data_IF_008378743831
#
_entry.id   IF_008378743831
#
_cell.length_a   1.000
_cell.length_b   1.000
_cell.length_c   1.000
_cell.angle_alpha   90.00
_cell.angle_beta   90.00
_cell.angle_gamma   90.00
#
_symmetry.space_group_name_H-M   'P 1'
#
loop_
_entity.id
_entity.type
_entity.pdbx_description
1 polymer ?
#
# COMPACT_ATOMS: atom_id res chain seq x y z
N UNK A 1 -7.40 33.19 -1.08
CA UNK A 1 -6.41 32.93 -1.59
C UNK A 1 -5.91 31.32 -0.67
N UNK A 2 -6.30 30.13 -0.75
CA UNK A 2 -5.65 29.07 0.61
C UNK A 2 -4.37 29.58 0.72
N UNK A 3 -4.08 29.79 1.52
CA UNK A 3 -2.28 29.90 2.39
C UNK A 3 -2.34 28.62 2.97
N UNK A 4 -2.26 27.84 2.46
CA UNK A 4 -2.20 26.13 3.04
C UNK A 4 -1.26 25.27 2.01
N UNK A 5 -0.18 24.46 2.46
CA UNK A 5 0.33 23.23 1.37
C UNK A 5 -0.70 22.51 0.81
N UNK A 6 -0.47 22.08 -0.43
CA UNK A 6 -1.87 21.15 -0.87
C UNK A 6 -1.26 19.61 -0.92
N UNK A 7 -1.83 18.94 -0.50
CA UNK A 7 -1.51 17.69 -0.64
C UNK A 7 -2.50 16.48 -2.38
N UNK A 8 -1.97 16.87 -3.49
CA UNK A 8 -2.22 16.35 -4.49
C UNK A 8 -2.19 14.69 -4.70
N UNK A 9 -3.15 14.05 -4.60
CA UNK A 9 -3.59 12.96 -4.47
C UNK A 9 -4.10 12.54 -5.70
N UNK A 10 -3.32 11.81 -6.93
CA UNK A 10 -3.59 11.17 -8.05
C UNK A 10 -4.39 10.13 -8.01
N UNK A 11 -5.76 9.93 -8.79
CA UNK A 11 -6.21 8.86 -8.34
C UNK A 11 -7.39 8.15 -9.58
N UNK A 12 -7.80 7.27 -9.77
CA UNK A 12 -9.00 6.75 -10.73
C UNK A 12 -10.00 6.16 -9.90
N UNK A 13 -11.08 6.42 -10.07
CA UNK A 13 -11.99 5.77 -10.00
C UNK A 13 -12.54 4.54 -10.12
N UNK A 14 -11.93 3.87 -10.95
CA UNK A 14 -11.56 2.18 -11.50
C UNK A 14 -10.59 1.90 -10.32
N UNK A 15 -9.72 2.52 -9.83
CA UNK A 15 -8.62 1.69 -9.21
C UNK A 15 -8.91 1.05 -7.90
N UNK A 16 -8.50 -0.38 -7.54
CA UNK A 16 -9.00 -0.28 -5.91
C UNK A 16 -7.96 -0.02 -4.84
N UNK A 17 -6.77 0.09 -4.59
CA UNK A 17 -6.19 0.84 -3.76
C UNK A 17 -6.21 2.10 -3.69
N UNK A 18 -6.94 2.74 -4.70
CA UNK A 18 -7.22 4.26 -4.64
C UNK A 18 -8.85 4.49 -4.11
N UNK A 19 -10.04 3.33 -3.69
CA UNK A 19 -11.32 3.27 -3.13
C UNK A 19 -10.28 3.21 -1.35
N UNK A 20 -9.95 2.23 -1.12
CA UNK A 20 -8.81 1.80 0.03
C UNK A 20 -8.61 3.33 0.62
N UNK A 21 -7.74 4.49 0.02
CA UNK A 21 -6.89 5.59 0.43
C UNK A 21 -8.08 6.51 0.47
N UNK A 22 -9.44 6.30 -0.09
CA UNK A 22 -10.35 7.82 0.11
C UNK A 22 -10.86 7.91 0.97
N UNK A 23 -11.43 7.26 2.02
CA UNK A 23 -11.44 7.44 3.41
C UNK A 23 -11.02 8.39 4.32
N UNK A 24 -9.32 7.94 4.33
CA UNK A 24 -8.30 8.81 4.84
C UNK A 24 -7.85 10.05 4.58
N UNK A 25 -7.96 10.14 3.03
CA UNK A 25 -8.28 11.64 2.43
C UNK A 25 -9.19 12.21 2.76
N UNK A 26 -10.81 11.56 3.02
CA UNK A 26 -11.83 12.32 3.32
C UNK A 26 -11.69 12.88 4.78
N UNK A 27 -11.12 11.96 5.55
CA UNK A 27 -10.76 12.32 6.95
C UNK A 27 -10.08 13.43 7.66
N UNK A 28 -9.05 13.46 6.27
CA UNK A 28 -7.61 14.29 6.25
C UNK A 28 -8.45 16.25 5.89
N UNK A 29 -9.16 15.76 5.19
CA UNK A 29 -9.61 17.01 4.57
C UNK A 29 -10.32 17.86 5.71
N UNK A 30 -11.69 16.79 6.56
CA UNK A 30 -11.34 17.38 7.74
C UNK A 30 -10.83 17.90 9.18
N UNK A 31 -9.83 16.66 9.46
CA UNK A 31 -8.95 16.91 10.80
C UNK A 31 -7.93 17.82 10.27
N UNK A 32 -7.50 18.02 9.52
CA UNK A 32 -6.48 18.81 8.69
C UNK A 32 -6.63 20.04 7.99
N UNK A 33 -8.06 20.47 8.37
CA UNK A 33 -8.75 21.60 7.20
C UNK A 33 -7.53 22.56 7.66
N UNK A 34 -6.82 23.40 8.60
CA UNK A 34 -6.61 24.27 8.87
C UNK A 34 -4.82 23.83 9.18
N UNK A 35 -4.36 23.22 8.26
CA UNK A 35 -2.91 22.69 8.45
C UNK A 35 -2.52 22.76 6.75
N UNK A 36 -3.42 21.63 5.98
CA UNK A 36 -3.29 21.48 4.54
C UNK A 36 -4.22 21.04 3.87
N UNK A 37 -4.70 21.36 2.45
CA UNK A 37 -5.32 20.88 1.87
C UNK A 37 -5.12 19.57 1.01
N UNK A 38 -5.53 18.71 1.37
CA UNK A 38 -6.25 17.51 0.26
C UNK A 38 -6.87 17.72 -0.82
N UNK A 39 -6.39 17.50 -2.20
CA UNK A 39 -7.29 17.60 -3.58
C UNK A 39 -7.38 16.40 -4.21
N UNK A 40 -7.62 16.02 -4.43
CA UNK A 40 -8.08 14.82 -5.14
C UNK A 40 -7.66 14.63 -7.04
N UNK A 41 -6.48 14.42 -7.36
CA UNK A 41 -6.62 14.92 -9.30
C UNK A 41 -7.17 13.33 -9.83
N UNK A 42 -8.25 13.20 -9.93
CA UNK A 42 -8.64 11.90 -10.44
C UNK A 42 -8.87 12.21 -12.58
N UNK A 43 -9.28 10.99 -12.86
CA UNK A 43 -9.37 10.82 -14.06
C UNK A 43 -10.93 10.49 -14.64
N UNK A 44 -11.08 9.79 -15.58
CA UNK A 44 -12.65 9.09 -15.58
C UNK A 44 -13.70 10.81 -15.96
N UNK A 45 -14.93 9.81 -15.80
CA UNK A 45 -16.39 10.92 -15.99
C UNK A 45 -16.45 11.61 -14.99
N UNK A 46 -17.07 12.76 -14.80
CA UNK A 46 -17.65 13.71 -13.95
C UNK A 46 -19.08 12.69 -13.30
N UNK A 47 -19.63 11.92 -14.01
CA UNK A 47 -20.37 11.01 -13.00
C UNK A 47 -20.33 9.84 -12.10
N UNK A 48 -18.88 9.52 -12.54
CA UNK A 48 -18.19 8.26 -11.91
C UNK A 48 -17.44 8.60 -10.35
N UNK A 49 -16.47 10.21 -10.99
CA UNK A 49 -15.78 10.89 -9.71
C UNK A 49 -16.77 11.43 -8.52
N UNK A 50 -18.41 11.82 -9.34
CA UNK A 50 -19.14 12.72 -8.16
C UNK A 50 -19.59 11.61 -7.73
N UNK A 51 -20.23 10.41 -8.10
CA UNK A 51 -20.95 9.50 -7.23
C UNK A 51 -19.69 8.90 -6.08
N UNK A 52 -18.48 8.41 -6.80
CA UNK A 52 -17.12 8.50 -5.72
C UNK A 52 -17.06 9.52 -4.34
N UNK A 53 -17.06 10.54 -5.07
CA UNK A 53 -16.81 11.39 -3.90
C UNK A 53 -18.18 11.57 -3.00
N UNK A 54 -19.20 12.07 -3.56
CA UNK A 54 -20.45 11.78 -2.66
C UNK A 54 -20.49 10.79 -1.74
N UNK A 55 -20.23 9.30 -2.48
CA UNK A 55 -20.09 7.60 -1.32
C UNK A 55 -19.41 8.00 -0.03
N UNK A 56 -18.47 9.04 -0.65
CA UNK A 56 -16.70 8.88 0.32
C UNK A 56 -16.32 9.96 1.22
N UNK A 57 -17.60 10.80 1.03
CA UNK A 57 -17.17 12.57 1.56
C UNK A 57 -16.31 13.40 1.00
N UNK A 58 -15.68 13.23 -0.28
CA UNK A 58 -14.77 13.67 -0.55
C UNK A 58 -15.18 15.21 -0.65
N UNK A 59 -14.78 16.19 -0.44
CA UNK A 59 -14.61 18.05 -0.70
C UNK A 59 -14.22 18.37 -2.21
N UNK A 60 -13.29 18.16 -2.67
CA UNK A 60 -12.38 18.57 -3.31
C UNK A 60 -12.37 17.60 -4.55
N UNK A 61 -12.76 17.56 -5.43
CA UNK A 61 -11.97 16.34 -6.48
C UNK A 61 -11.93 17.17 -8.15
N UNK A 62 -10.51 17.44 -8.72
CA UNK A 62 -10.02 18.01 -9.72
C UNK A 62 -10.02 16.83 -10.88
N UNK A 63 -10.76 17.13 -11.76
CA UNK A 63 -10.87 15.86 -13.61
C UNK A 63 -9.82 16.49 -13.68
N UNK A 64 -8.95 15.76 -14.20
CA UNK A 64 -8.04 15.53 -15.66
C UNK A 64 -8.41 14.79 -16.77
N UNK A 65 -7.87 15.12 -17.91
CA UNK A 65 -7.64 14.58 -19.37
C UNK A 65 -6.48 14.22 -19.76
N UNK A 66 -6.73 12.89 -19.90
CA UNK A 66 -5.30 12.13 -20.27
C UNK A 66 -4.45 12.23 -19.77
N UNK A 67 -4.74 12.37 -18.65
CA UNK A 67 -3.47 12.36 -17.34
C UNK A 67 -2.57 13.24 -17.48
N UNK A 68 -2.51 14.58 -17.96
CA UNK A 68 -1.88 15.76 -18.24
C UNK A 68 -1.13 15.64 -16.50
N UNK A 69 -2.22 16.20 -15.87
CA UNK A 69 -1.37 16.58 -14.82
C UNK A 69 -0.19 15.49 -14.15
N UNK A 70 -1.28 14.30 -13.67
CA UNK A 70 -0.04 13.20 -13.58
C UNK A 70 0.78 13.03 -14.01
N UNK A 71 1.12 13.20 -15.65
CA UNK A 71 2.15 13.19 -16.29
C UNK A 71 3.23 14.02 -16.08
N UNK A 72 2.71 15.37 -15.42
CA UNK A 72 3.72 16.77 -15.40
C UNK A 72 4.40 16.12 -13.88
N UNK A 73 3.33 15.72 -13.07
CA UNK A 73 4.21 15.35 -11.88
C UNK A 73 5.20 13.82 -11.51
N UNK A 74 5.09 13.12 -12.68
CA UNK A 74 6.18 11.72 -13.00
C UNK A 74 5.14 10.96 -12.42
N UNK A 75 3.82 11.09 -12.45
CA UNK A 75 3.26 9.74 -11.51
C UNK A 75 2.69 8.79 -12.62
N UNK A 76 3.16 7.38 -12.50
CA UNK A 76 3.37 6.51 -13.28
C UNK A 76 2.18 5.22 -12.90
N UNK A 77 1.94 5.58 -11.48
CA UNK A 77 0.51 4.73 -10.86
C UNK A 77 -0.52 5.19 -10.34
N UNK A 78 -1.61 4.82 -9.77
CA UNK A 78 -2.59 5.33 -8.60
C UNK A 78 -3.14 4.23 -7.73
N UNK A 79 -2.88 4.93 -6.14
CA UNK A 79 -2.84 6.24 -6.09
C UNK A 79 -1.27 6.70 -5.95
N UNK A 80 -1.05 8.06 -6.06
CA UNK A 80 -0.04 8.64 -5.89
C UNK A 80 -0.11 9.75 -5.37
N UNK A 81 0.67 10.45 -4.18
CA UNK A 81 0.83 11.68 -4.05
C UNK A 81 1.93 12.92 -3.87
N UNK A 82 1.55 13.90 -4.09
CA UNK A 82 2.92 14.91 -3.42
C UNK A 82 2.79 16.09 -2.82
N UNK A 83 3.17 16.43 -2.37
CA UNK A 83 2.92 17.63 -1.12
C UNK A 83 4.02 18.88 -1.88
N UNK A 84 2.78 19.90 -2.04
CA UNK A 84 2.98 21.52 -2.52
C UNK A 84 3.21 22.39 -1.71
N UNK A 85 4.24 23.21 -1.78
CA UNK A 85 4.08 24.08 -0.70
C UNK A 85 3.46 25.59 -0.76
N UNK A 86 3.06 26.42 -0.04
CA UNK A 86 2.36 27.41 -0.19
C UNK A 86 2.56 28.28 -0.97
N UNK A 87 4.09 28.25 -1.78
CA UNK A 87 4.73 28.96 -2.89
C UNK A 87 4.63 28.18 -3.92
N UNK A 88 3.96 27.32 -4.37
CA UNK A 88 3.89 26.70 -5.43
C UNK A 88 4.71 25.57 -5.62
N UNK A 89 6.04 25.56 -4.61
CA UNK A 89 7.25 24.72 -4.78
C UNK A 89 6.78 22.40 -4.49
N UNK A 90 7.54 22.08 -5.31
CA UNK A 90 7.10 20.81 -4.48
C UNK A 90 8.30 20.38 -3.71
N UNK A 91 6.97 20.34 -2.32
CA UNK A 91 7.96 19.71 -1.31
C UNK A 91 7.78 18.34 -1.00
N UNK A 92 7.81 17.39 -1.68
CA UNK A 92 7.79 16.03 -1.38
C UNK A 92 8.56 15.21 -2.15
N UNK A 93 9.02 14.26 -2.35
CA UNK A 93 9.33 13.04 -3.38
C UNK A 93 7.89 12.35 -3.93
N UNK A 94 7.80 12.04 -4.79
CA UNK A 94 6.17 11.46 -5.41
C UNK A 94 6.02 10.47 -4.19
N UNK A 95 4.97 9.98 -4.14
CA UNK A 95 5.01 9.14 -2.98
C UNK A 95 3.87 7.85 -3.72
N UNK A 96 3.74 6.85 -4.03
CA UNK A 96 3.21 5.98 -5.14
C UNK A 96 2.18 4.75 -3.52
N UNK A 97 1.36 4.96 -3.97
CA UNK A 97 0.75 3.77 -3.40
C UNK A 97 -0.16 4.46 -1.77
N UNK A 98 -1.15 3.66 -1.13
CA UNK A 98 -1.63 4.02 0.14
C UNK A 98 -1.15 4.38 0.98
N UNK A 99 -0.29 3.05 1.38
CA UNK A 99 0.69 3.36 2.76
C UNK A 99 1.76 4.13 2.31
N UNK A 100 2.46 4.66 1.52
CA UNK A 100 3.41 5.66 1.00
C UNK A 100 2.78 6.92 1.57
N UNK A 101 1.78 7.28 1.11
CA UNK A 101 0.84 8.18 1.18
C UNK A 101 0.42 8.62 2.71
N UNK A 102 -0.20 7.93 3.42
CA UNK A 102 -0.24 7.44 4.87
C UNK A 102 0.90 8.08 5.48
N UNK A 103 2.17 7.43 4.99
CA UNK A 103 3.18 7.83 5.87
C UNK A 103 3.16 8.88 5.26
N UNK A 104 3.60 9.70 4.34
CA UNK A 104 3.76 11.19 3.96
C UNK A 104 3.01 12.27 4.88
N UNK A 105 2.01 11.97 5.08
CA UNK A 105 1.06 12.80 5.83
C UNK A 105 1.24 12.40 7.52
N UNK A 106 1.62 11.52 7.69
CA UNK A 106 2.08 11.39 9.05
C UNK A 106 3.32 12.32 9.89
N UNK A 107 4.35 11.90 8.87
CA UNK A 107 5.93 12.43 8.77
C UNK A 107 5.46 13.86 9.19
N UNK A 108 4.55 14.06 8.38
CA UNK A 108 4.44 15.86 8.10
C UNK A 108 4.05 16.62 8.81
N UNK A 109 2.75 16.03 8.73
CA UNK A 109 1.68 16.48 9.94
C UNK A 109 1.36 16.10 11.48
N UNK A 110 1.64 14.91 11.24
CA UNK A 110 1.84 13.88 12.53
C UNK A 110 0.08 13.69 12.94
N UNK A 111 -0.42 12.94 14.08
CA UNK A 111 -1.49 13.04 14.34
C UNK A 111 -2.31 14.07 14.45
N UNK A 112 -3.81 13.64 13.76
CA UNK A 112 -4.71 14.86 13.71
C UNK A 112 -4.90 15.05 15.45
N UNK A 113 -5.20 16.63 15.55
CA UNK A 113 -5.55 17.08 17.27
C UNK A 113 -6.91 16.28 17.42
N UNK A 114 -7.04 15.58 18.21
CA UNK A 114 -8.53 14.90 18.73
C UNK A 114 -9.02 16.33 19.21
N UNK A 115 -9.86 17.03 18.62
CA UNK A 115 -10.62 18.12 19.26
C UNK A 115 -11.21 16.99 20.74
N UNK A 116 -10.49 17.50 21.82
CA UNK A 116 -11.01 16.92 23.43
C UNK A 116 -12.18 17.94 23.05
N UNK A 117 -13.38 17.18 23.24
CA UNK A 117 -14.93 17.46 23.24
C UNK A 117 -14.55 17.90 25.06
N UNK A 118 -14.14 18.72 25.12
CA UNK A 118 -14.41 19.98 26.69
C UNK A 118 -16.04 19.33 26.63
N UNK A 119 -16.49 18.47 27.72
CA UNK A 119 -17.53 17.94 28.55
C UNK A 119 -17.48 19.05 29.84
N UNK A 120 -18.61 20.43 29.06
CA UNK A 120 -19.18 21.57 30.09
C UNK A 120 -19.75 20.66 31.10
N UNK A 121 -19.14 19.91 31.93
CA UNK A 121 -20.34 19.77 32.98
C UNK A 121 -20.86 20.57 33.64
N UNK A 122 -22.31 21.09 33.19
CA UNK A 122 -23.22 21.92 33.90
C UNK A 122 -23.79 21.61 35.43
N UNK A 123 -22.66 22.64 36.07
CA UNK A 123 -22.41 22.88 37.09
C UNK A 123 -24.46 23.13 37.85
N UNK A 124 -24.79 22.22 38.92
CA UNK A 124 -26.02 22.69 39.24
C UNK A 124 -25.77 22.56 40.66
N UNK A 125 -25.35 23.72 41.91
CA UNK A 125 -25.29 23.97 43.10
C UNK A 125 -27.04 23.52 43.58
N UNK A 126 -26.87 22.22 44.64
CA UNK A 126 -27.78 22.49 45.24
C UNK A 126 -27.39 22.10 46.94
N UNK A 127 -26.69 22.88 47.60
CA UNK A 127 -26.37 22.65 49.21
C UNK A 127 -27.81 22.39 50.05
N UNK A 128 -27.38 20.89 50.73
CA UNK A 128 -27.70 20.59 51.87
C UNK A 128 -26.97 19.68 52.43
N UNK A 129 -26.47 20.43 53.59
CA UNK A 129 -26.12 20.17 55.02
C UNK A 129 -26.58 18.76 55.62
N UNK A 130 -26.13 17.85 56.08
CA UNK A 130 -26.79 17.36 57.44
C UNK A 130 -25.35 16.68 57.95
N UNK A 131 -25.40 16.64 59.24
CA UNK A 131 -24.47 15.97 60.08
C UNK A 131 -24.16 14.66 60.56
N UNK A 132 -22.89 14.24 60.62
CA UNK A 132 -22.49 13.42 61.76
C UNK A 132 -23.17 11.64 62.14
N UNK A 133 -22.76 10.96 61.78
CA UNK A 133 -22.56 10.10 62.94
C UNK A 133 -21.66 8.75 63.04
N UNK A 134 -20.71 8.98 63.94
CA UNK A 134 -19.34 8.24 64.14
C UNK A 134 -19.94 6.42 63.56
N UNK A 135 -18.70 5.62 64.21
CA UNK A 135 -18.93 4.04 64.20
C UNK A 135 -17.69 3.12 63.52
N UNK A 136 -17.25 2.79 64.27
CA UNK A 136 -16.28 2.02 64.15
C UNK A 136 -16.35 0.40 64.41
N UNK A 137 -16.12 -0.43 63.30
CA UNK A 137 -16.04 -1.61 64.02
C UNK A 137 -14.78 -2.58 63.20
N UNK A 138 -13.73 -2.56 64.10
CA UNK A 138 -12.34 -3.45 64.02
C UNK A 138 -13.55 -5.04 63.95
N UNK A 139 -12.71 -6.08 62.96
CA UNK A 139 -12.42 -7.58 63.24
C UNK A 139 -11.95 -8.45 62.72
N UNK A 140 -10.68 -8.33 62.64
CA UNK A 140 -10.09 -9.73 63.25
C UNK A 140 -10.47 -10.66 63.07
N UNK A 141 -9.65 -12.14 62.60
CA UNK A 141 -9.43 -13.32 62.58
C UNK A 141 -9.31 -13.97 60.84
N UNK A 142 -8.48 -14.47 60.86
CA UNK A 142 -7.64 -15.47 61.52
C UNK A 142 -7.23 -16.80 60.37
N UNK A 143 -6.01 -16.81 59.67
CA UNK A 143 -5.48 -18.30 59.44
C UNK A 143 -5.57 -19.58 60.22
N UNK A 144 -6.09 -20.45 59.89
CA UNK A 144 -4.79 -21.42 59.72
C UNK A 144 -4.47 -23.08 59.08
N UNK A 145 -3.59 -23.07 58.52
CA UNK A 145 -3.39 -24.79 58.44
C UNK A 145 -2.43 -25.20 57.13
N UNK A 146 -0.98 -25.02 57.25
CA UNK A 146 -0.41 -26.39 57.50
C UNK A 146 -0.20 -27.04 56.22
N UNK A 147 0.47 -27.57 55.41
CA UNK A 147 1.82 -28.13 55.72
C UNK A 147 1.39 -29.28 54.93
N UNK A 148 2.30 -29.91 53.82
CA UNK A 148 3.09 -31.07 53.50
C UNK A 148 4.28 -30.75 53.01
N UNK A 149 5.14 -31.18 53.28
CA UNK A 149 6.96 -31.46 52.96
C UNK A 149 7.01 -32.37 52.55
N UNK A 150 7.87 -32.78 50.99
CA UNK A 150 7.90 -33.38 50.35
C UNK A 150 9.26 -33.37 49.58
N UNK A 151 10.19 -33.41 50.03
CA UNK A 151 11.73 -33.43 48.65
C UNK A 151 11.79 -34.65 48.28
N UNK A 152 12.24 -33.98 46.77
CA UNK A 152 13.27 -34.65 46.59
C UNK A 152 14.25 -33.75 45.14
N UNK A 153 15.44 -33.60 45.27
CA UNK A 153 15.90 -33.09 44.60
C UNK A 153 16.42 -33.69 43.14
N UNK A 154 16.65 -32.82 41.79
CA UNK A 154 17.87 -33.05 41.09
C UNK A 154 17.84 -31.99 40.19
N UNK A 155 19.25 -31.29 40.06
CA UNK A 155 19.15 -30.27 39.35
C UNK A 155 19.39 -30.47 38.17
N UNK A 156 18.69 -29.57 37.31
CA UNK A 156 19.22 -29.44 36.02
C UNK A 156 19.05 -27.90 35.52
N UNK A 157 20.23 -27.43 35.36
CA UNK A 157 19.87 -26.05 34.84
C UNK A 157 19.72 -25.61 33.65
N UNK A 158 18.42 -24.92 33.31
CA UNK A 158 18.62 -24.84 32.29
C UNK A 158 18.73 -22.43 32.38
N UNK A 159 19.65 -23.20 31.50
CA UNK A 159 19.98 -21.53 30.60
C UNK A 159 18.63 -21.14 30.54
N UNK A 160 18.37 -19.74 30.98
CA UNK A 160 17.31 -18.72 30.43
C UNK A 160 18.00 -18.24 29.40
N UNK A 161 17.54 -18.78 27.54
CA UNK A 161 17.53 -18.21 26.38
C UNK A 161 16.73 -16.99 26.60
N UNK A 162 17.00 -15.58 26.60
CA UNK A 162 16.52 -14.07 26.85
C UNK A 162 15.91 -14.27 25.72
N UNK A 163 14.78 -14.40 25.35
CA UNK A 163 13.50 -13.86 24.39
C UNK A 163 13.49 -12.35 24.18
N UNK A 164 14.44 -11.89 23.25
CA UNK A 164 14.38 -10.16 22.80
C UNK A 164 13.31 -10.52 21.68
N UNK A 165 12.24 -9.89 22.27
CA UNK A 165 11.00 -9.67 21.06
C UNK A 165 11.18 -8.32 20.97
N UNK A 166 12.61 -8.07 20.33
CA UNK A 166 12.97 -6.90 18.82
C UNK A 166 11.75 -7.83 17.92
N UNK A 167 10.62 -6.50 17.67
CA UNK A 167 9.65 -7.35 16.39
C UNK A 167 10.51 -5.88 15.42
N UNK A 168 11.28 -5.78 15.08
CA UNK A 168 12.23 -5.48 13.94
C UNK A 168 11.34 -6.03 12.98
N UNK A 169 9.93 -5.61 12.06
CA UNK A 169 9.58 -5.33 11.04
C UNK A 169 10.64 -4.80 9.94
N UNK A 170 11.96 -6.35 9.69
CA UNK A 170 12.99 -5.69 8.41
C UNK A 170 11.90 -5.83 7.44
N UNK A 171 11.39 -4.88 6.58
CA UNK A 171 11.11 -4.51 5.19
C UNK A 171 12.08 -5.85 4.43
N UNK A 172 11.61 -6.41 4.15
CA UNK A 172 13.18 -7.19 3.21
C UNK A 172 13.37 -6.42 2.04
N UNK A 173 14.49 -6.43 1.99
CA UNK A 173 15.60 -5.82 1.22
C UNK A 173 15.08 -5.56 -0.25
N UNK A 174 14.91 -4.64 -0.72
CA UNK A 174 14.68 -4.74 -2.10
C UNK A 174 15.51 -5.26 -2.90
N UNK A 175 15.13 -6.32 -4.27
CA UNK A 175 16.28 -6.84 -4.56
C UNK A 175 16.98 -5.78 -5.21
N UNK A 176 18.13 -6.03 -5.39
CA UNK A 176 19.08 -5.28 -6.36
C UNK A 176 19.98 -5.25 -7.30
N UNK A 177 19.96 -4.67 -8.67
CA UNK A 177 20.66 -5.43 -10.24
C UNK A 177 21.70 -6.13 -9.57
N UNK A 178 21.83 -7.53 -10.05
CA UNK A 178 22.54 -8.16 -9.92
C UNK A 178 22.46 -9.55 -9.03
N UNK A 179 21.77 -9.23 -8.39
CA UNK A 179 21.02 -9.67 -6.86
C UNK A 179 20.31 -11.20 -7.46
N UNK A 180 20.27 -12.32 -6.82
CA UNK A 180 18.99 -13.30 -7.34
C UNK A 180 17.80 -12.28 -6.98
N UNK A 181 16.93 -12.89 -7.93
CA UNK A 181 15.71 -12.16 -7.97
C UNK A 181 14.37 -13.27 -7.11
N UNK A 182 13.74 -12.09 -6.14
CA UNK A 182 12.58 -12.95 -4.96
C UNK A 182 12.00 -14.17 -5.48
N UNK A 183 12.29 -15.06 -5.14
CA UNK A 183 11.70 -16.66 -4.89
C UNK A 183 10.25 -16.32 -4.58
N UNK A 184 8.73 -17.06 -5.65
CA UNK A 184 7.53 -17.15 -5.52
C UNK A 184 7.13 -18.28 -5.74
N UNK A 185 5.97 -19.15 -5.37
CA UNK A 185 5.37 -19.63 -6.13
C UNK A 185 3.94 -19.20 -6.07
N UNK A 186 2.85 -18.57 -7.58
CA UNK A 186 2.05 -18.60 -7.43
C UNK A 186 0.89 -19.24 -8.43
N UNK A 187 -0.75 -19.48 -8.25
CA UNK A 187 -1.34 -20.16 -9.07
C UNK A 187 -1.43 -19.17 -10.38
N UNK A 188 -1.21 -20.21 -11.63
CA UNK A 188 -1.21 -19.43 -13.10
C UNK A 188 -3.35 -19.43 -12.83
N UNK A 189 -3.62 -18.95 -13.84
CA UNK A 189 -4.84 -18.65 -14.28
C UNK A 189 -5.57 -20.62 -14.69
N UNK A 190 -5.25 -21.48 -14.27
CA UNK A 190 -5.37 -22.53 -14.29
C UNK A 190 -5.50 -23.31 -12.77
N UNK A 191 -4.43 -22.52 -11.93
CA UNK A 191 -4.50 -22.72 -10.56
C UNK A 191 -3.20 -24.13 -10.15
N UNK A 192 -2.70 -24.16 -10.92
CA UNK A 192 -1.11 -24.50 -11.49
C UNK A 192 -0.19 -23.88 -10.91
N UNK A 193 0.80 -24.25 -10.16
CA UNK A 193 1.61 -23.26 -9.20
C UNK A 193 3.18 -23.04 -10.13
N UNK A 194 3.09 -21.92 -10.53
CA UNK A 194 4.11 -21.62 -11.48
C UNK A 194 5.63 -20.27 -10.32
N UNK A 195 6.77 -20.55 -10.94
CA UNK A 195 7.51 -19.75 -10.38
C UNK A 195 8.49 -19.76 -11.89
N UNK A 196 9.37 -18.38 -11.40
CA UNK A 196 10.17 -17.80 -12.64
C UNK A 196 11.18 -18.61 -12.90
N UNK A 197 11.91 -19.60 -12.06
CA UNK A 197 12.47 -20.55 -12.62
C UNK A 197 12.26 -21.19 -13.48
N UNK A 198 11.18 -21.34 -14.27
CA UNK A 198 10.76 -22.29 -14.95
C UNK A 198 11.49 -21.55 -16.43
N UNK A 199 11.53 -20.34 -16.51
CA UNK A 199 12.35 -19.65 -17.02
C UNK A 199 13.98 -19.27 -17.44
N UNK A 200 14.43 -20.19 -16.55
CA UNK A 200 15.76 -20.25 -16.48
C UNK A 200 16.58 -20.32 -17.84
N UNK A 201 17.64 -20.09 -18.07
CA UNK A 201 18.13 -20.14 -19.69
C UNK A 201 17.53 -18.91 -20.29
N UNK A 202 16.55 -18.29 -20.45
CA UNK A 202 16.15 -16.98 -20.91
C UNK A 202 16.01 -16.10 -19.90
N UNK A 203 15.93 -14.51 -20.49
CA UNK A 203 15.52 -13.23 -19.85
C UNK A 203 14.28 -13.39 -19.79
N UNK A 204 14.43 -12.99 -18.46
CA UNK A 204 11.87 -12.64 -18.38
C UNK A 204 11.83 -11.16 -18.28
N UNK A 205 11.19 -10.62 -18.88
CA UNK A 205 10.40 -9.29 -18.07
C UNK A 205 9.20 -9.72 -17.47
N UNK A 206 9.59 -9.63 -15.68
CA UNK A 206 8.24 -9.58 -14.73
C UNK A 206 7.63 -8.31 -14.79
N UNK A 207 6.51 -8.60 -15.65
CA UNK A 207 5.65 -7.39 -15.61
C UNK A 207 4.20 -7.94 -14.42
N UNK A 208 4.41 -6.73 -13.34
CA UNK A 208 3.19 -6.48 -12.67
C UNK A 208 2.17 -5.94 -12.98
N UNK A 209 0.75 -6.16 -12.61
CA UNK A 209 -0.43 -5.76 -13.99
C UNK A 209 -1.71 -5.92 -12.43
N UNK A 210 -2.25 -5.19 -12.78
CA UNK A 210 -3.91 -5.21 -12.17
C UNK A 210 -5.11 -5.32 -12.94
N UNK A 211 -5.98 -6.10 -13.15
CA UNK A 211 -6.77 -6.34 -14.62
C UNK A 211 -8.06 -4.54 -14.36
N UNK A 212 -7.97 -4.81 -13.09
CA UNK A 212 -8.67 -3.08 -12.73
C UNK A 212 -7.80 -1.62 -12.94
N UNK A 213 -6.50 -1.41 -12.88
CA UNK A 213 -5.54 -0.58 -13.17
C UNK A 213 -5.97 -0.30 -14.48
N UNK A 214 -6.35 1.50 -14.40
CA UNK A 214 -6.61 2.13 -15.83
C UNK A 214 -5.41 1.85 -16.86
N UNK A 215 -4.02 2.19 -16.31
CA UNK A 215 -2.67 2.59 -16.77
C UNK A 215 -2.70 1.13 -17.48
N UNK A 216 -2.82 0.07 -16.28
CA UNK A 216 -3.09 -1.76 -17.37
C UNK A 216 -3.68 -1.59 -18.60
N UNK A 217 -4.93 -1.00 -18.50
CA UNK A 217 -5.67 -1.38 -19.35
C UNK A 217 -5.28 -0.44 -20.73
N UNK A 218 -4.86 0.94 -20.61
CA UNK A 218 -4.42 1.45 -21.62
C UNK A 218 -3.17 0.88 -22.59
N UNK A 219 -2.12 0.10 -21.28
CA UNK A 219 -0.72 -0.56 -21.76
C UNK A 219 -1.23 -2.01 -22.48
N UNK A 220 -2.37 -2.35 -22.47
CA UNK A 220 -2.45 -3.90 -22.52
C UNK A 220 -2.59 -4.01 -24.48
N UNK A 221 -3.61 -3.08 -25.09
CA UNK A 221 -2.61 -3.48 -26.76
C UNK A 221 -1.50 -3.12 -27.10
N UNK A 222 -0.57 -2.18 -26.29
CA UNK A 222 0.71 -2.17 -26.81
C UNK A 222 1.51 -4.15 -26.66
N UNK A 223 0.98 -4.59 -25.12
CA UNK A 223 1.69 -5.23 -24.49
C UNK A 223 1.23 -6.65 -25.53
N UNK A 224 0.17 -6.42 -25.74
CA UNK A 224 -0.96 -7.91 -26.54
C UNK A 224 -0.20 -7.59 -28.18
N UNK A 225 -0.08 -6.22 -28.67
CA UNK A 225 0.89 -6.63 -29.85
C UNK A 225 2.31 -6.91 -29.82
N UNK A 226 3.11 -6.82 -28.87
CA UNK A 226 4.24 -7.06 -28.77
C UNK A 226 4.50 -8.28 -28.59
N UNK A 227 3.60 -9.06 -27.96
CA UNK A 227 3.72 -10.42 -27.70
C UNK A 227 3.26 -11.15 -28.89
N UNK A 228 2.48 -10.60 -29.72
CA UNK A 228 2.40 -11.22 -30.87
C UNK A 228 3.51 -11.10 -32.33
N UNK A 229 4.48 -9.81 -32.10
CA UNK A 229 5.35 -9.52 -32.90
C UNK A 229 6.71 -9.87 -31.88
N UNK A 230 6.97 -10.44 -31.15
CA UNK A 230 8.25 -10.80 -29.93
C UNK A 230 9.20 -11.02 -30.83
N UNK A 231 10.29 -10.91 -30.84
CA UNK A 231 11.38 -11.30 -31.21
C UNK A 231 11.82 -12.62 -30.95
N UNK A 232 12.69 -13.56 -31.27
CA UNK A 232 13.08 -14.56 -30.36
C UNK A 232 14.02 -14.88 -29.06
N UNK A 233 14.63 -13.30 -29.44
CA UNK A 233 15.74 -12.61 -28.56
C UNK A 233 15.35 -11.61 -27.74
N UNK A 234 13.94 -11.44 -27.77
CA UNK A 234 13.54 -10.84 -26.73
C UNK A 234 13.15 -11.42 -25.53
N UNK A 235 12.81 -10.69 -24.19
CA UNK A 235 12.72 -11.42 -22.98
C UNK A 235 11.20 -12.47 -23.10
N UNK A 236 10.92 -13.45 -22.29
CA UNK A 236 9.75 -13.96 -22.33
C UNK A 236 8.61 -13.07 -20.89
N UNK A 237 7.76 -12.57 -21.60
CA UNK A 237 7.13 -12.24 -20.35
C UNK A 237 6.28 -13.07 -19.46
N UNK A 238 6.45 -12.69 -18.14
CA UNK A 238 5.55 -13.17 -17.01
C UNK A 238 4.85 -12.29 -16.20
N UNK A 239 3.88 -12.36 -16.28
CA UNK A 239 2.97 -11.59 -15.89
C UNK A 239 2.60 -12.05 -13.89
N UNK A 240 2.55 -11.04 -12.94
CA UNK A 240 2.46 -10.92 -11.93
C UNK A 240 1.09 -10.34 -11.71
N UNK A 241 0.06 -10.92 -11.40
CA UNK A 241 -1.30 -9.93 -11.71
C UNK A 241 -2.09 -10.22 -10.60
N UNK A 242 -2.67 -9.42 -9.95
CA UNK A 242 -3.43 -8.97 -9.25
C UNK A 242 -5.29 -9.42 -9.44
N UNK A 243 -6.28 -9.39 -8.61
CA UNK A 243 -7.64 -9.72 -8.84
C UNK A 243 -8.04 -11.31 -9.31
N UNK A 244 -9.10 -11.58 -10.10
CA UNK A 244 -9.46 -13.03 -10.21
C UNK A 244 -8.99 -13.41 -11.40
N UNK A 245 -8.76 -14.97 -11.63
CA UNK A 245 -8.07 -15.39 -12.82
C UNK A 245 -9.01 -15.21 -13.60
N UNK A 246 -10.67 -14.93 -13.60
CA UNK A 246 -11.88 -15.05 -14.57
C UNK A 246 -11.49 -13.48 -15.67
N UNK A 247 -11.10 -12.76 -14.13
CA UNK A 247 -11.05 -10.77 -14.95
C UNK A 247 -9.65 -11.34 -16.08
N UNK A 248 -8.47 -11.46 -15.38
CA UNK A 248 -7.11 -11.84 -16.30
C UNK A 248 -7.49 -12.78 -17.24
N UNK A 249 -8.06 -13.66 -17.75
CA UNK A 249 -8.69 -14.33 -18.53
C UNK A 249 -9.41 -13.46 -19.55
N UNK A 250 -9.88 -12.44 -19.53
CA UNK A 250 -10.33 -11.49 -20.39
C UNK A 250 -8.83 -10.61 -20.86
N UNK A 251 -8.31 -10.22 -20.18
CA UNK A 251 -7.07 -9.99 -21.15
C UNK A 251 -6.34 -10.32 -22.56
N UNK A 252 -6.48 -11.55 -22.46
CA UNK A 252 -6.04 -12.11 -23.91
C UNK A 252 -4.82 -12.32 -23.90
N UNK A 253 -3.84 -12.34 -22.82
CA UNK A 253 -2.43 -12.30 -22.73
C UNK A 253 -1.91 -13.87 -23.13
N UNK A 254 -1.29 -14.39 -23.91
CA UNK A 254 -0.35 -15.73 -23.93
C UNK A 254 0.72 -15.95 -23.27
N UNK A 255 1.14 -15.06 -22.55
CA UNK A 255 2.11 -15.68 -22.18
C UNK A 255 1.58 -16.00 -20.59
N UNK A 256 3.00 -16.89 -19.72
CA UNK A 256 2.12 -16.42 -18.28
C UNK A 256 1.90 -15.73 -17.59
N UNK A 257 0.37 -15.98 -17.04
CA UNK A 257 0.20 -15.05 -16.09
C UNK A 257 -0.02 -16.09 -14.65
N UNK A 258 0.20 -15.02 -13.61
CA UNK A 258 0.07 -15.57 -11.74
C UNK A 258 -0.72 -14.40 -11.58
N UNK A 259 -1.55 -15.01 -10.34
CA UNK A 259 -2.28 -14.54 -9.53
C UNK A 259 -1.21 -14.33 -8.14
N UNK A 260 -1.36 -13.07 -7.32
CA UNK A 260 -0.52 -12.31 -6.61
C UNK A 260 -2.10 -11.30 -5.98
N UNK A 261 -3.12 -12.13 -4.81
CA UNK A 261 -4.31 -11.02 -4.62
C UNK A 261 -3.45 -10.07 -3.88
N UNK A 262 -2.44 -10.36 -3.22
CA UNK A 262 -1.36 -9.73 -1.77
C UNK A 262 -0.90 -8.47 -2.65
N UNK A 263 -0.49 -8.45 -3.73
CA UNK A 263 0.77 -7.66 -4.49
C UNK A 263 2.31 -8.09 -3.75
N UNK A 264 2.43 -8.90 -2.54
CA UNK A 264 3.68 -9.07 -2.25
C UNK A 264 4.62 -9.67 -2.96
N UNK A 265 4.42 -10.05 -3.97
CA UNK A 265 5.83 -10.26 -4.93
C UNK A 265 6.08 -9.27 -5.52
N UNK A 266 5.50 -8.10 -6.14
CA UNK A 266 5.71 -7.07 -6.65
C UNK A 266 6.64 -6.62 -5.69
N UNK A 267 5.97 -6.02 -3.77
CA UNK A 267 6.76 -5.32 -3.22
C UNK A 267 7.75 -6.01 -3.26
N UNK A 268 8.04 -7.61 -3.18
CA UNK A 268 9.88 -7.85 -2.77
C UNK A 268 10.28 -8.05 -4.12
N UNK A 269 9.90 -7.38 -5.50
CA UNK A 269 10.71 -6.80 -6.83
C UNK A 269 11.31 -5.19 -6.12
N UNK A 270 10.48 -4.72 -5.33
CA UNK A 270 10.45 -3.52 -4.86
C UNK A 270 9.71 -2.15 -5.75
N UNK A 271 8.15 -3.10 -6.49
CA UNK A 271 7.13 -2.20 -6.72
C UNK A 271 6.20 -2.19 -6.04
N UNK A 272 5.41 -0.48 -6.62
CA UNK A 272 4.85 -0.21 -5.35
C UNK A 272 3.57 0.15 -6.30
N UNK A 273 3.42 0.12 -7.64
CA UNK A 273 2.33 0.16 -8.30
C UNK A 273 2.20 -0.94 -9.37
N UNK A 274 0.85 -0.30 -10.29
CA UNK A 274 1.12 -1.12 -11.59
C UNK A 274 0.77 -0.29 -12.92
N UNK A 275 0.92 -0.29 -14.10
CA UNK A 275 2.23 -1.45 -14.41
C UNK A 275 3.42 -0.72 -13.84
N UNK A 276 4.20 -2.06 -13.51
CA UNK A 276 5.51 -1.78 -13.32
C UNK A 276 6.10 -3.36 -13.88
N UNK A 277 7.72 -2.95 -13.96
CA UNK A 277 8.35 -3.75 -14.54
C UNK A 277 9.61 -4.68 -13.72
N UNK A 278 10.39 -5.81 -14.20
CA UNK A 278 11.92 -5.44 -13.87
C UNK A 278 12.06 -7.33 -14.90
N UNK A 279 13.51 -6.55 -15.36
CA UNK A 279 14.32 -7.22 -16.12
C UNK A 279 14.81 -8.65 -15.11
N UNK A 280 14.85 -9.78 -15.71
CA UNK A 280 15.84 -10.92 -15.21
C UNK A 280 16.33 -11.95 -16.06
N UNK A 281 17.54 -11.88 -15.79
CA UNK A 281 19.05 -12.24 -16.94
C UNK A 281 17.95 -13.77 -16.78
N UNK A 282 19.05 -14.42 -17.73
CA UNK A 282 18.98 -15.88 -18.02
C UNK A 282 19.41 -16.86 -16.68
N UNK A 283 20.01 -16.36 -15.78
CA UNK A 283 20.67 -16.86 -14.44
C UNK A 283 19.86 -16.49 -13.36
N UNK A 284 18.65 -15.91 -13.64
CA UNK A 284 17.65 -15.42 -12.15
C UNK A 284 17.68 -14.09 -11.31
N UNK A 285 18.75 -13.58 -12.00
CA UNK A 285 19.41 -12.38 -11.38
C UNK A 285 18.77 -10.98 -12.08
N UNK A 286 18.11 -10.22 -11.16
CA UNK A 286 18.11 -9.22 -11.34
C UNK A 286 18.70 -8.45 -12.19
N UNK A 287 18.41 -8.15 -13.23
CA UNK A 287 18.64 -6.88 -14.68
C UNK A 287 18.75 -5.59 -15.15
N UNK A 288 17.49 -5.23 -14.17
CA UNK A 288 17.11 -3.70 -14.20
C UNK A 288 16.57 -3.77 -12.87
N UNK A 289 16.32 -1.91 -13.14
CA UNK A 289 15.73 -1.38 -12.21
C UNK A 289 14.36 -1.36 -12.29
N UNK A 290 13.29 -0.94 -11.38
CA UNK A 290 12.34 -0.97 -11.38
C UNK A 290 11.72 0.05 -12.62
N UNK A 291 11.08 -0.52 -13.85
CA UNK A 291 10.19 0.29 -14.77
C UNK A 291 8.61 0.59 -14.22
N UNK A 292 8.20 1.73 -14.25
CA UNK A 292 6.79 2.46 -13.86
C UNK A 292 6.55 3.17 -14.75
N UNK A 293 5.24 2.83 -15.28
CA UNK A 293 4.28 2.90 -15.94
C UNK A 293 4.24 2.55 -17.16
N UNK A 294 4.20 2.42 -18.92
CA UNK A 294 3.60 2.11 -19.42
C UNK A 294 4.70 2.19 -20.43
N UNK A 295 5.33 3.37 -20.67
CA UNK A 295 6.10 3.87 -21.63
C UNK A 295 7.68 3.41 -21.18
N UNK A 296 7.82 3.21 -19.74
CA UNK A 296 9.20 2.51 -19.23
C UNK A 296 9.35 0.68 -18.93
N UNK A 297 7.85 0.34 -18.92
CA UNK A 297 7.61 -1.19 -19.09
C UNK A 297 8.06 -1.54 -20.58
N UNK A 298 7.39 -0.73 -22.04
CA UNK A 298 7.95 -0.68 -23.45
C UNK A 298 9.30 -0.96 -23.71
N UNK A 299 10.07 -0.04 -23.08
CA UNK A 299 11.53 0.20 -23.40
C UNK A 299 12.02 -1.03 -22.63
N UNK A 300 11.66 -1.56 -21.94
CA UNK A 300 12.27 -2.69 -21.33
C UNK A 300 11.75 -4.15 -21.99
N UNK A 301 10.61 -3.85 -22.36
CA UNK A 301 10.19 -5.30 -23.52
C UNK A 301 11.37 -5.26 -24.82
N UNK A 302 11.88 -3.60 -24.82
CA UNK A 302 12.57 -3.76 -26.27
C UNK A 302 10.80 -3.76 -27.57
N UNK A 303 12.21 -3.15 -28.69
CA UNK A 303 11.40 -3.09 -29.77
C UNK A 303 10.43 -4.43 -30.47
N UNK A 304 9.57 -4.52 -31.00
CA UNK A 304 9.09 -5.65 -31.53
C UNK A 304 9.91 -6.18 -33.43
N UNK A 305 9.44 -7.20 -33.13
CA UNK A 305 10.23 -7.53 -34.83
C UNK A 305 9.39 -6.36 -35.96
#
# INVERSE_FOLDING_TARGET
MVDLPLLLVFADPQCGPCAELMPDVSAWQRSYADRFAPVVVSRGSVAENRAKADAQGLGTVLLQKDFEVGGAYGVAGTPSAVLVAVDGTIASSLRPGPDAIRQLVQQTFGAPAVSALVAVGSDSSDERRLEATNGQHEHVHADPHAGHDHGNGNGHGHAHAGHDHGVHSQMAPVAAIGQAAPEFRLPDLSGRLRSLDENRGQKSLVLFWHPDCGFCTQLLPEIRAWEALRADSAPQLFVVSGGSAERNRTLGLQSTVVLDDTFSTATAFGSTGTPTAVLVDAQGNIASSVAVGGQAVMALAGPPR
#
